data_IF_748321760012
#
_entry.id   IF_748321760012
#
_cell.length_a   1.000
_cell.length_b   1.000
_cell.length_c   1.000
_cell.angle_alpha   90.00
_cell.angle_beta   90.00
_cell.angle_gamma   90.00
#
_symmetry.space_group_name_H-M   'P 1'
#
loop_
_entity.id
_entity.type
_entity.pdbx_description
1 polymer ?
#
# COMPACT_ATOMS: atom_id res chain seq x y z
N UNK A 1 -9.32 -10.40 -41.70
CA UNK A 1 -10.88 -10.20 -41.85
C UNK A 1 -11.37 -8.93 -42.00
N UNK A 2 -12.87 -8.80 -43.74
CA UNK A 2 -12.15 -7.81 -44.32
C UNK A 2 -13.31 -6.82 -43.48
N UNK A 3 -12.49 -5.55 -42.62
CA UNK A 3 -13.10 -4.36 -41.84
C UNK A 3 -14.60 -3.97 -42.72
N UNK A 4 -15.49 -4.01 -43.13
CA UNK A 4 -16.49 -3.40 -43.38
C UNK A 4 -16.37 -2.07 -43.38
N UNK A 5 -16.71 -1.27 -44.03
CA UNK A 5 -16.81 0.29 -43.67
C UNK A 5 -17.86 0.75 -43.11
N UNK A 6 -18.01 1.52 -42.48
CA UNK A 6 -19.60 1.82 -41.32
C UNK A 6 -20.25 2.50 -42.66
N UNK A 7 -21.51 1.97 -42.85
CA UNK A 7 -22.83 2.30 -43.54
C UNK A 7 -23.83 3.33 -42.89
N UNK A 8 -23.18 4.31 -42.45
CA UNK A 8 -24.18 5.08 -41.51
C UNK A 8 -23.93 6.85 -42.13
N UNK A 9 -25.04 7.46 -42.32
CA UNK A 9 -25.04 9.00 -42.71
C UNK A 9 -24.02 9.80 -41.41
N UNK A 10 -23.66 9.18 -40.49
CA UNK A 10 -22.71 10.02 -39.11
C UNK A 10 -21.47 9.77 -39.34
N UNK A 11 -20.50 8.70 -40.07
CA UNK A 11 -19.12 8.67 -40.15
C UNK A 11 -18.58 8.22 -38.62
N UNK A 12 -17.53 7.76 -38.90
CA UNK A 12 -16.88 7.32 -37.52
C UNK A 12 -17.48 8.11 -36.26
N UNK A 13 -17.38 7.36 -34.93
CA UNK A 13 -17.58 7.31 -33.92
C UNK A 13 -16.43 7.50 -33.13
N UNK A 14 -16.46 7.86 -31.53
CA UNK A 14 -15.14 7.90 -30.69
C UNK A 14 -15.09 6.63 -30.46
N UNK A 15 -16.59 6.02 -30.33
CA UNK A 15 -16.60 4.58 -30.12
C UNK A 15 -16.24 4.02 -31.09
N UNK A 16 -16.68 3.65 -31.67
CA UNK A 16 -15.55 3.13 -32.65
C UNK A 16 -13.84 2.65 -33.11
N UNK A 17 -13.91 4.15 -32.43
CA UNK A 17 -12.38 4.21 -32.32
C UNK A 17 -12.22 3.23 -31.35
N UNK A 18 -12.69 2.63 -30.34
CA UNK A 18 -12.64 2.41 -28.46
C UNK A 18 -12.57 2.84 -27.58
N UNK A 19 -13.32 4.16 -27.46
CA UNK A 19 -13.42 5.06 -26.47
C UNK A 19 -14.73 5.06 -26.29
N UNK A 20 -15.57 4.48 -25.27
CA UNK A 20 -16.62 5.24 -24.58
C UNK A 20 -17.23 5.91 -23.85
N UNK A 21 -17.70 7.29 -23.94
CA UNK A 21 -17.63 8.74 -23.66
C UNK A 21 -19.06 8.37 -22.49
N UNK A 22 -19.73 7.58 -22.95
CA UNK A 22 -21.03 7.04 -22.33
C UNK A 22 -21.24 6.18 -20.95
N UNK A 23 -20.44 5.08 -21.70
CA UNK A 23 -19.61 3.92 -20.13
C UNK A 23 -18.61 4.81 -19.08
N UNK A 24 -18.02 5.98 -19.71
CA UNK A 24 -17.22 6.53 -18.92
C UNK A 24 -17.91 7.73 -17.80
N UNK A 25 -19.00 8.14 -17.83
CA UNK A 25 -20.32 8.89 -17.88
C UNK A 25 -21.15 7.57 -17.10
N UNK A 26 -21.05 6.67 -17.33
CA UNK A 26 -21.90 5.72 -16.43
C UNK A 26 -20.95 5.98 -14.83
N UNK A 27 -19.37 5.00 -15.33
CA UNK A 27 -18.86 5.26 -14.02
C UNK A 27 -18.81 6.09 -13.22
N UNK A 28 -18.48 7.49 -13.12
CA UNK A 28 -18.54 8.79 -12.92
C UNK A 28 -19.69 8.85 -12.05
N UNK A 29 -21.62 8.77 -12.27
CA UNK A 29 -22.51 8.53 -11.94
C UNK A 29 -22.22 7.35 -10.57
N UNK A 30 -21.99 5.86 -10.77
CA UNK A 30 -21.72 5.25 -10.12
C UNK A 30 -21.04 4.94 -8.74
N UNK A 31 -20.04 5.91 -9.29
CA UNK A 31 -19.01 6.03 -8.10
C UNK A 31 -18.87 7.21 -7.27
N UNK A 32 -20.07 8.44 -7.18
CA UNK A 32 -20.28 9.78 -6.80
C UNK A 32 -20.65 9.30 -5.20
N UNK A 33 -21.51 8.48 -4.75
CA UNK A 33 -21.91 7.67 -3.40
C UNK A 33 -20.40 7.40 -2.67
N UNK A 34 -19.53 6.36 -3.66
CA UNK A 34 -18.44 6.23 -2.79
C UNK A 34 -17.32 6.94 -2.27
N UNK A 35 -17.02 8.29 -3.55
CA UNK A 35 -16.50 9.59 -3.35
C UNK A 35 -17.08 10.19 -2.00
N UNK A 36 -18.41 10.28 -2.05
CA UNK A 36 -18.64 11.02 -0.99
C UNK A 36 -18.79 10.44 0.75
N UNK A 37 -18.71 9.20 0.36
CA UNK A 37 -18.71 8.57 1.57
C UNK A 37 -17.03 8.37 2.23
N UNK A 38 -15.81 9.17 1.66
CA UNK A 38 -15.19 9.46 2.02
C UNK A 38 -14.70 10.85 2.52
N UNK A 39 -15.91 11.94 2.58
CA UNK A 39 -15.65 13.27 3.19
C UNK A 39 -15.01 13.37 4.35
N UNK A 40 -14.16 14.21 4.31
CA UNK A 40 -13.58 14.71 5.57
C UNK A 40 -13.62 16.28 5.90
N UNK A 41 -13.41 17.17 6.96
CA UNK A 41 -13.12 18.23 7.30
C UNK A 41 -11.95 18.71 6.42
N UNK A 42 -12.09 20.19 5.38
CA UNK A 42 -11.18 20.51 4.96
C UNK A 42 -11.22 19.93 3.35
N UNK A 43 -12.31 18.83 3.13
CA UNK A 43 -12.41 18.09 1.61
C UNK A 43 -14.02 18.32 1.23
N UNK A 44 -14.22 19.41 0.27
CA UNK A 44 -15.75 19.30 0.11
C UNK A 44 -15.87 18.76 -1.50
N UNK A 45 -16.10 17.32 -1.28
CA UNK A 45 -16.44 16.24 -2.01
C UNK A 45 -17.16 16.21 -3.29
N UNK A 46 -17.64 16.93 -4.04
CA UNK A 46 -18.30 17.30 -5.29
C UNK A 46 -17.41 17.15 -6.24
N UNK A 47 -17.33 15.54 -6.75
CA UNK A 47 -16.42 15.28 -8.31
C UNK A 47 -17.52 15.59 -9.33
N UNK A 48 -16.37 15.89 -10.60
CA UNK A 48 -16.91 16.55 -11.72
C UNK A 48 -16.31 17.40 -11.98
N UNK A 49 -15.71 18.14 -11.50
CA UNK A 49 -15.30 19.52 -12.20
C UNK A 49 -13.79 19.47 -11.93
N UNK A 50 -13.04 20.24 -12.87
CA UNK A 50 -11.12 20.16 -13.26
C UNK A 50 -10.69 19.70 -12.21
N UNK A 51 -10.58 19.89 -10.73
CA UNK A 51 -10.01 19.42 -10.30
C UNK A 51 -10.35 19.36 -8.47
N UNK A 52 -10.05 18.86 -7.42
CA UNK A 52 -10.82 18.47 -5.94
C UNK A 52 -9.72 20.07 -5.31
N UNK A 53 -10.38 20.34 -4.13
CA UNK A 53 -10.43 21.70 -3.52
C UNK A 53 -10.07 21.18 -2.17
N UNK A 54 -9.18 21.85 -1.24
CA UNK A 54 -8.88 21.37 -0.12
C UNK A 54 -8.52 22.19 0.79
N UNK A 55 -9.00 22.67 2.02
CA UNK A 55 -8.67 23.54 2.96
C UNK A 55 -7.90 23.20 3.91
N UNK A 56 -6.56 23.69 4.04
CA UNK A 56 -5.87 22.81 5.19
C UNK A 56 -6.51 23.76 6.66
N UNK A 57 -6.82 24.93 6.47
CA UNK A 57 -7.23 25.54 7.78
C UNK A 57 -8.42 24.93 7.89
N UNK A 58 -9.47 24.75 7.35
CA UNK A 58 -10.41 24.26 7.81
C UNK A 58 -10.52 22.77 8.15
N UNK A 59 -9.53 21.86 7.96
CA UNK A 59 -8.94 20.47 7.83
C UNK A 59 -8.15 20.52 9.67
N UNK A 60 -8.15 22.40 10.21
CA UNK A 60 -7.47 22.49 11.64
C UNK A 60 -5.74 22.69 11.68
N UNK A 61 -5.46 22.54 10.51
CA UNK A 61 -4.11 22.88 10.65
C UNK A 61 -3.51 24.77 10.40
N UNK A 62 -2.31 24.92 11.84
CA UNK A 62 -1.92 26.08 11.90
C UNK A 62 -0.28 26.52 10.43
N UNK A 63 0.49 26.07 10.84
CA UNK A 63 1.83 25.94 10.12
C UNK A 63 2.07 24.53 9.10
N UNK A 64 1.33 23.95 8.21
CA UNK A 64 1.61 22.67 7.57
C UNK A 64 2.75 22.35 6.90
N UNK A 65 3.50 21.54 6.93
CA UNK A 65 4.06 20.63 5.61
C UNK A 65 3.19 20.54 4.64
N UNK A 66 3.47 19.96 3.20
CA UNK A 66 2.61 18.93 2.37
C UNK A 66 3.60 17.96 2.07
N UNK A 67 3.02 17.01 2.02
CA UNK A 67 3.71 15.87 2.14
C UNK A 67 3.12 14.93 0.90
N UNK A 68 3.32 14.84 -0.74
CA UNK A 68 3.06 14.05 -1.46
C UNK A 68 4.02 12.45 -1.94
N UNK A 69 2.78 11.84 -1.71
CA UNK A 69 3.57 10.36 -2.48
C UNK A 69 2.44 10.08 -3.80
N UNK A 70 3.28 9.39 -4.36
CA UNK A 70 2.38 8.52 -5.40
C UNK A 70 2.79 7.19 -5.70
N UNK A 71 2.32 6.00 -5.64
CA UNK A 71 2.15 4.42 -6.06
C UNK A 71 1.42 3.91 -6.73
N UNK A 72 1.93 2.56 -7.70
CA UNK A 72 0.90 1.98 -8.51
C UNK A 72 0.51 0.46 -6.54
N UNK A 73 0.18 -0.47 -7.82
CA UNK A 73 -0.08 -1.83 -7.07
C UNK A 73 1.14 -2.69 -7.83
N UNK A 74 1.29 -2.60 -9.04
CA UNK A 74 2.17 -3.15 -9.27
C UNK A 74 1.40 -5.01 -10.18
N UNK A 75 1.95 -5.65 -10.33
CA UNK A 75 1.85 -7.19 -11.11
C UNK A 75 0.88 -7.71 -9.89
N UNK A 76 0.64 -7.48 -9.13
CA UNK A 76 -0.34 -7.88 -8.08
C UNK A 76 -2.09 -7.75 -8.84
N UNK A 77 -1.56 -6.74 -9.53
CA UNK A 77 -3.28 -6.14 -10.56
C UNK A 77 -3.19 -7.47 -11.99
N UNK A 78 -2.20 -8.22 -12.23
CA UNK A 78 -2.44 -9.72 -12.75
C UNK A 78 -3.39 -10.85 -11.96
N UNK A 79 -2.99 -10.80 -10.78
CA UNK A 79 -4.08 -11.90 -9.96
C UNK A 79 -5.04 -11.29 -10.03
N UNK A 80 -5.89 -10.50 -9.59
CA UNK A 80 -7.21 -9.79 -9.69
C UNK A 80 -7.35 -10.01 -10.84
N UNK A 81 -6.94 -9.29 -12.08
CA UNK A 81 -7.54 -9.67 -13.58
C UNK A 81 -8.05 -10.97 -13.34
N UNK A 82 -6.83 -11.96 -13.53
CA UNK A 82 -6.76 -13.55 -13.46
C UNK A 82 -8.30 -13.83 -12.17
N UNK A 83 -7.99 -13.65 -11.46
CA UNK A 83 -9.16 -14.34 -10.37
C UNK A 83 -10.65 -13.21 -10.27
N UNK A 84 -10.50 -12.17 -10.87
CA UNK A 84 -11.72 -11.03 -10.78
C UNK A 84 -12.10 -10.92 -9.40
N UNK A 85 -10.84 -10.26 -8.23
CA UNK A 85 -10.66 -9.96 -7.26
C UNK A 85 -10.14 -8.73 -7.38
N UNK A 86 -11.21 -7.46 -7.76
CA UNK A 86 -10.74 -5.85 -8.18
C UNK A 86 -10.62 -5.22 -6.89
N UNK A 87 -11.80 -5.25 -6.35
CA UNK A 87 -11.37 -4.30 -5.02
C UNK A 87 -10.84 -4.22 -3.75
N UNK A 88 -9.67 -5.74 -3.72
CA UNK A 88 -8.42 -5.54 -2.67
C UNK A 88 -7.74 -4.90 -3.49
N UNK A 89 -7.72 -4.79 -4.94
CA UNK A 89 -6.18 -3.64 -5.33
C UNK A 89 -6.32 -2.00 -5.06
N UNK A 90 -7.72 -1.51 -5.28
CA UNK A 90 -8.01 -0.60 -4.35
C UNK A 90 -7.60 -0.33 -3.12
N UNK A 91 -7.68 -1.13 -2.33
CA UNK A 91 -6.83 -1.09 -1.47
C UNK A 91 -5.50 -0.75 -1.22
N UNK A 92 -4.78 -1.44 -1.79
CA UNK A 92 -3.55 -1.39 -1.96
C UNK A 92 -3.41 -0.39 -2.37
N UNK A 93 -3.53 0.49 -3.22
CA UNK A 93 -3.17 0.70 -4.40
C UNK A 93 -3.41 2.24 -3.05
N UNK A 94 -4.37 2.95 -2.60
CA UNK A 94 -4.44 3.89 -1.29
C UNK A 94 -3.45 3.38 0.00
N UNK A 95 -3.28 2.20 0.84
CA UNK A 95 -2.29 1.65 1.14
C UNK A 95 -0.46 2.18 0.58
N UNK A 96 -0.33 2.18 -0.39
CA UNK A 96 1.28 1.86 -0.83
C UNK A 96 1.56 3.64 -0.63
N UNK A 97 0.26 4.15 -1.01
CA UNK A 97 0.51 6.13 -0.86
C UNK A 97 0.56 6.55 0.30
N UNK A 98 -0.45 6.18 1.06
CA UNK A 98 -0.98 6.95 2.26
C UNK A 98 0.14 6.22 3.59
N UNK A 99 0.67 5.12 3.68
CA UNK A 99 1.49 4.77 4.45
C UNK A 99 2.88 5.31 4.23
N UNK A 100 3.36 5.81 2.72
CA UNK A 100 4.32 6.68 2.87
C UNK A 100 4.13 7.75 2.96
N UNK A 101 2.85 8.47 3.06
CA UNK A 101 2.90 9.70 3.89
C UNK A 101 2.75 10.03 5.71
N UNK A 102 2.85 9.00 6.32
CA UNK A 102 2.31 8.66 7.94
C UNK A 102 4.00 8.40 8.29
N UNK A 103 4.72 7.65 7.46
CA UNK A 103 6.51 7.88 7.80
C UNK A 103 7.11 9.06 7.92
N UNK A 104 6.55 9.90 7.37
CA UNK A 104 6.96 11.75 7.50
C UNK A 104 6.00 12.37 8.59
N UNK A 105 5.48 11.87 9.50
CA UNK A 105 4.67 12.04 10.64
C UNK A 105 3.28 13.14 10.21
N UNK A 106 3.05 12.76 8.73
CA UNK A 106 2.16 13.70 7.79
C UNK A 106 0.56 12.74 7.66
N UNK A 107 -0.39 13.52 8.12
CA UNK A 107 -1.94 12.75 8.30
C UNK A 107 -2.45 12.82 6.70
N UNK A 108 -2.86 11.76 6.24
CA UNK A 108 -3.74 11.97 4.85
C UNK A 108 -4.76 13.09 4.50
N UNK A 109 -4.78 13.83 3.53
CA UNK A 109 -5.77 14.58 3.48
C UNK A 109 -6.68 14.52 2.73
N UNK A 110 -6.07 13.84 0.96
CA UNK A 110 -7.07 13.49 0.31
C UNK A 110 -5.82 12.79 -0.66
N UNK A 111 -6.81 11.69 -1.83
CA UNK A 111 -6.61 11.12 -2.51
C UNK A 111 -6.94 11.35 -4.13
N UNK A 112 -5.71 10.97 -5.40
CA UNK A 112 -6.63 11.26 -6.15
C UNK A 112 -5.61 9.58 -7.05
N UNK A 113 -7.05 8.71 -7.71
CA UNK A 113 -6.23 7.70 -8.37
C UNK A 113 -6.43 8.09 -10.43
N UNK A 114 -6.00 7.50 -11.15
CA UNK A 114 -5.73 6.86 -12.54
C UNK A 114 -5.84 5.31 -12.52
N UNK A 115 -7.07 5.55 -13.32
CA UNK A 115 -7.17 4.12 -14.25
C UNK A 115 -7.01 3.89 -15.22
N UNK A 116 -6.08 3.26 -15.79
CA UNK A 116 -6.30 3.14 -17.22
C UNK A 116 -6.17 1.32 -17.95
N UNK A 117 -7.11 1.39 -19.35
CA UNK A 117 -7.23 0.30 -19.76
C UNK A 117 -7.43 0.28 -21.07
N UNK A 118 -7.45 -0.68 -21.96
CA UNK A 118 -7.52 -0.76 -22.93
C UNK A 118 -9.41 -0.68 -23.44
N UNK A 119 -10.01 -1.00 -22.45
CA UNK A 119 -11.40 -0.72 -22.81
C UNK A 119 -11.92 -0.37 -21.42
N UNK A 120 -13.07 0.28 -21.14
CA UNK A 120 -13.51 0.07 -19.64
C UNK A 120 -14.83 -0.44 -19.98
N UNK A 121 -14.52 -1.68 -18.68
CA UNK A 121 -15.71 -2.22 -18.12
C UNK A 121 -15.72 -1.77 -17.09
N UNK A 122 -16.87 -1.29 -16.65
CA UNK A 122 -17.87 -0.39 -15.49
C UNK A 122 -18.11 -0.93 -14.50
N UNK A 123 -18.26 -2.56 -14.29
CA UNK A 123 -18.30 -3.08 -13.21
C UNK A 123 -17.01 -3.05 -12.51
N UNK A 124 -16.02 -3.57 -13.36
CA UNK A 124 -14.86 -3.74 -12.56
C UNK A 124 -14.24 -2.53 -12.27
N UNK A 125 -14.07 -1.65 -13.20
CA UNK A 125 -13.34 -0.22 -12.54
C UNK A 125 -14.51 0.18 -11.38
N UNK A 126 -15.25 0.02 -11.18
CA UNK A 126 -16.46 0.64 -10.10
C UNK A 126 -16.07 -0.12 -8.78
N UNK A 127 -15.78 -1.70 -8.89
CA UNK A 127 -15.34 -2.45 -7.75
C UNK A 127 -14.03 -2.00 -7.59
N UNK A 128 -12.75 -1.31 -8.27
CA UNK A 128 -11.48 -0.77 -8.23
C UNK A 128 -12.12 -0.06 -7.33
N UNK A 129 -12.75 1.29 -8.12
CA UNK A 129 -12.87 2.59 -7.06
C UNK A 129 -13.42 2.31 -5.62
N UNK A 130 -14.62 1.17 -5.10
CA UNK A 130 -15.03 0.91 -4.44
C UNK A 130 -13.78 0.49 -3.28
N UNK A 131 -12.76 -0.43 -3.78
CA UNK A 131 -11.76 -0.49 -2.89
C UNK A 131 -10.84 0.68 -2.62
N UNK A 132 -10.98 1.59 -3.20
CA UNK A 132 -9.92 2.94 -3.38
C UNK A 132 -10.72 3.99 -2.00
N UNK A 133 -12.15 3.83 -2.36
CA UNK A 133 -13.23 4.62 -1.51
C UNK A 133 -12.70 3.65 -0.10
N UNK A 134 -13.00 2.53 0.52
CA UNK A 134 -12.63 1.89 1.42
C UNK A 134 -10.83 2.30 1.85
N UNK A 135 -10.36 2.14 1.34
CA UNK A 135 -8.76 2.21 1.73
C UNK A 135 -8.68 3.82 2.02
N UNK A 136 -9.15 4.53 1.36
CA UNK A 136 -9.44 6.41 2.30
C UNK A 136 -9.95 5.98 3.22
N UNK A 137 -11.17 5.50 3.59
CA UNK A 137 -12.19 5.58 4.85
C UNK A 137 -11.22 4.93 5.89
N UNK A 138 -10.39 4.03 5.47
CA UNK A 138 -8.99 3.26 6.59
C UNK A 138 -8.41 4.69 7.12
N UNK A 139 -7.82 5.38 6.07
CA UNK A 139 -6.74 5.85 6.23
C UNK A 139 -6.98 7.36 6.69
N UNK A 140 -8.57 7.54 6.50
CA UNK A 140 -9.06 8.88 7.28
C UNK A 140 -8.76 9.88 5.71
N UNK A 141 -8.44 9.81 4.76
CA UNK A 141 -8.81 10.46 3.30
C UNK A 141 -9.34 10.25 2.54
N UNK A 142 -9.74 11.76 2.24
CA UNK A 142 -11.18 12.20 1.26
C UNK A 142 -10.33 11.13 -0.36
N UNK A 143 -11.40 10.55 -0.90
CA UNK A 143 -11.10 10.72 -2.51
C UNK A 143 -11.48 11.94 -3.19
N UNK A 144 -10.81 12.71 -3.40
CA UNK A 144 -11.25 14.03 -3.89
C UNK A 144 -11.37 14.20 -5.83
N UNK A 145 -11.08 13.43 -6.02
CA UNK A 145 -10.99 13.02 -7.92
C UNK A 145 -9.92 12.07 -8.45
N UNK A 146 -10.24 12.18 -9.65
CA UNK A 146 -9.48 10.98 -10.29
C UNK A 146 -9.49 10.60 -11.89
N UNK A 147 -8.70 9.93 -12.34
CA UNK A 147 -9.10 10.21 -13.90
C UNK A 147 -9.23 8.61 -14.21
N UNK A 148 -9.93 8.09 -15.56
CA UNK A 148 -10.46 7.13 -16.06
C UNK A 148 -10.15 7.22 -17.78
N UNK A 149 -8.80 6.37 -18.54
CA UNK A 149 -8.19 6.69 -19.82
C UNK A 149 -8.79 5.08 -20.56
N UNK A 150 -9.38 5.11 -21.57
CA UNK A 150 -9.31 4.43 -22.21
C UNK A 150 -8.11 4.68 -23.21
N UNK A 151 -7.22 3.30 -23.18
CA UNK A 151 -6.10 3.24 -24.14
C UNK A 151 -6.07 2.12 -25.30
N UNK A 152 -6.95 1.94 -25.84
CA UNK A 152 -7.10 1.08 -27.21
C UNK A 152 -5.68 0.66 -27.78
N UNK A 153 -5.41 -0.62 -28.13
CA UNK A 153 -4.15 -0.65 -28.56
C UNK A 153 -2.67 -0.88 -27.49
N UNK A 154 -2.74 0.17 -26.16
CA UNK A 154 -1.88 0.30 -25.35
C UNK A 154 -1.89 -0.74 -24.25
N UNK A 155 -3.62 -1.00 -23.79
CA UNK A 155 -3.63 -2.07 -22.58
C UNK A 155 -4.06 -3.56 -23.72
N UNK A 156 -4.34 -4.59 -23.57
CA UNK A 156 -4.98 -5.40 -23.64
C UNK A 156 -6.63 -5.44 -22.96
N UNK A 157 -7.56 -6.47 -24.12
CA UNK A 157 -8.93 -6.11 -23.19
C UNK A 157 -8.85 -7.15 -21.73
N UNK A 158 -9.61 -5.69 -21.35
CA UNK A 158 -9.45 -6.73 -19.85
C UNK A 158 -8.21 -6.28 -18.49
N UNK A 159 -7.38 -5.99 -19.82
CA UNK A 159 -6.20 -5.28 -18.58
C UNK A 159 -6.39 -4.16 -18.30
N UNK A 160 -5.78 -3.54 -17.49
CA UNK A 160 -6.05 -2.49 -16.59
C UNK A 160 -4.32 -2.24 -15.60
N UNK A 161 -3.74 -0.84 -15.36
CA UNK A 161 -2.88 -0.05 -14.29
C UNK A 161 -3.85 0.89 -13.71
N UNK A 162 -3.11 0.81 -12.43
CA UNK A 162 -3.41 1.88 -11.49
C UNK A 162 -2.16 2.31 -10.91
N UNK A 163 -2.98 4.00 -10.99
CA UNK A 163 -1.57 4.88 -9.95
C UNK A 163 -2.88 5.80 -9.09
N UNK A 164 -1.87 5.93 -7.80
CA UNK A 164 -2.49 6.74 -6.55
C UNK A 164 -1.42 8.12 -6.90
N UNK A 165 -2.39 8.89 -6.14
CA UNK A 165 -1.53 10.28 -5.67
C UNK A 165 -2.50 10.82 -4.54
N UNK A 166 -1.23 10.59 -3.35
CA UNK A 166 -1.84 11.17 -2.02
C UNK A 166 -1.05 12.48 -1.50
N UNK A 167 -1.73 13.65 -0.94
CA UNK A 167 -1.17 14.10 -0.09
C UNK A 167 -1.21 14.49 1.54
N UNK A 168 -0.60 14.75 2.33
CA UNK A 168 -1.06 14.59 3.53
C UNK A 168 -0.52 15.39 3.67
N UNK A 169 -0.67 16.26 5.28
CA UNK A 169 0.21 17.35 5.88
C UNK A 169 0.50 16.54 7.45
N UNK A 170 1.60 17.60 8.04
CA UNK A 170 2.42 17.45 9.19
C UNK A 170 2.54 19.02 9.40
N UNK A 171 2.64 19.45 11.51
CA UNK A 171 3.30 20.45 10.96
C UNK A 171 4.45 20.55 11.27
N UNK A 172 4.93 21.72 10.95
CA UNK A 172 6.45 21.54 10.40
C UNK A 172 7.02 21.36 11.66
N UNK A 173 6.96 21.54 13.25
CA UNK A 173 7.76 21.07 14.21
C UNK A 173 7.28 19.50 14.72
N UNK A 174 7.11 18.55 13.85
CA UNK A 174 6.70 17.23 13.73
C UNK A 174 6.80 16.19 12.71
N UNK A 175 7.48 16.82 11.35
CA UNK A 175 8.38 15.57 10.65
C UNK A 175 9.07 14.45 11.11
N UNK A 176 9.15 13.78 10.68
CA UNK A 176 10.08 12.30 10.39
C UNK A 176 10.93 12.51 9.42
N UNK A 177 11.68 12.01 9.78
CA UNK A 177 12.33 11.65 10.99
C UNK A 177 13.37 12.27 11.45
N UNK A 178 12.93 12.40 12.93
CA UNK A 178 13.27 13.27 13.87
C UNK A 178 15.30 12.95 13.81
N UNK A 179 15.63 14.17 14.26
CA UNK A 179 17.50 14.30 14.01
C UNK A 179 17.89 13.30 15.16
N UNK A 180 16.89 13.06 16.21
CA UNK A 180 17.60 12.32 17.58
C UNK A 180 17.42 11.01 17.35
N UNK A 181 17.30 10.18 16.63
CA UNK A 181 17.30 8.67 16.06
C UNK A 181 19.08 8.55 16.47
N UNK A 182 19.03 7.36 17.84
CA UNK A 182 20.69 6.99 18.05
C UNK A 182 20.58 5.92 18.72
N UNK A 183 22.05 5.60 19.00
CA UNK A 183 22.02 4.09 19.28
C UNK A 183 21.14 4.22 21.09
N UNK A 184 20.93 2.75 20.66
CA UNK A 184 19.86 2.61 22.20
C UNK A 184 18.39 2.79 22.13
N UNK A 185 17.83 3.20 20.79
CA UNK A 185 16.69 3.34 20.47
C UNK A 185 16.12 2.14 20.33
N UNK A 186 14.83 1.90 20.21
CA UNK A 186 14.17 0.28 20.24
C UNK A 186 13.85 0.19 18.64
N UNK A 187 13.39 -0.77 18.03
CA UNK A 187 12.96 -1.00 17.30
C UNK A 187 11.60 -1.48 16.93
N UNK A 188 10.39 -1.40 16.92
CA UNK A 188 9.07 -1.98 17.33
C UNK A 188 8.38 -2.24 15.58
N UNK A 189 8.32 -3.26 15.77
CA UNK A 189 7.68 -4.06 14.12
C UNK A 189 6.01 -4.37 14.39
N UNK A 190 5.56 -3.68 13.29
CA UNK A 190 4.10 -3.76 13.54
C UNK A 190 3.77 -5.02 12.10
N UNK A 191 3.22 -6.11 12.41
CA UNK A 191 2.82 -7.27 11.77
C UNK A 191 2.34 -6.78 10.28
N UNK A 192 2.35 -7.40 9.11
CA UNK A 192 1.64 -7.61 7.79
C UNK A 192 0.56 -8.00 7.83
N UNK A 193 -0.61 -7.76 6.61
CA UNK A 193 -1.31 -8.73 6.42
C UNK A 193 -0.78 -9.63 5.76
N UNK A 194 0.07 -10.21 5.60
CA UNK A 194 0.55 -10.70 4.43
C UNK A 194 1.63 -10.56 3.27
N UNK A 195 1.58 -10.46 2.23
CA UNK A 195 2.82 -9.71 1.01
C UNK A 195 2.37 -8.78 0.68
N UNK A 196 1.58 -8.10 0.71
CA UNK A 196 0.97 -6.51 0.61
C UNK A 196 1.02 -6.80 -1.12
N UNK A 197 1.72 -5.35 -1.47
CA UNK A 197 1.79 -5.28 -2.95
C UNK A 197 3.02 -5.26 -3.54
N UNK A 198 4.13 -5.65 -2.62
CA UNK A 198 5.56 -6.18 -3.64
C UNK A 198 5.76 -7.80 -3.96
N UNK A 199 6.88 -8.05 -4.37
CA UNK A 199 7.60 -9.21 -4.75
C UNK A 199 6.28 -10.01 -5.90
N UNK A 200 5.59 -9.54 -5.71
CA UNK A 200 4.38 -9.92 -7.23
C UNK A 200 4.90 -10.79 -8.30
N UNK A 201 5.79 -10.37 -9.01
CA UNK A 201 6.20 -10.66 -10.36
C UNK A 201 7.23 -12.21 -9.82
N UNK A 202 7.72 -12.23 -8.16
CA UNK A 202 8.36 -13.35 -7.78
C UNK A 202 7.13 -14.13 -7.88
N UNK A 203 6.32 -14.12 -6.32
CA UNK A 203 4.83 -15.04 -6.83
C UNK A 203 4.58 -15.68 -7.46
N UNK A 204 4.02 -14.83 -8.93
CA UNK A 204 3.73 -15.29 -9.88
C UNK A 204 4.47 -16.27 -10.73
N UNK A 205 5.81 -15.83 -10.56
CA UNK A 205 7.27 -16.83 -11.22
C UNK A 205 6.77 -18.67 -10.21
N UNK A 206 6.83 -18.32 -8.99
CA UNK A 206 6.66 -19.37 -7.90
C UNK A 206 5.43 -20.47 -8.46
N UNK A 207 4.25 -19.26 -8.67
CA UNK A 207 3.37 -20.50 -8.82
C UNK A 207 3.28 -20.97 -10.51
N UNK A 208 3.69 -20.21 -11.25
CA UNK A 208 4.02 -20.82 -12.59
C UNK A 208 5.10 -21.95 -12.73
N UNK A 209 5.87 -22.21 -12.18
CA UNK A 209 7.47 -22.96 -11.73
C UNK A 209 6.57 -24.06 -11.36
N UNK A 210 5.92 -23.83 -10.24
CA UNK A 210 5.24 -25.64 -9.30
C UNK A 210 3.88 -25.77 -10.28
N UNK A 211 3.63 -25.33 -11.22
CA UNK A 211 2.08 -25.38 -11.94
C UNK A 211 0.88 -25.34 -11.07
N UNK A 212 1.12 -24.60 -9.86
CA UNK A 212 -0.29 -24.27 -9.39
C UNK A 212 -0.93 -23.22 -10.19
N UNK A 213 -2.23 -23.19 -9.69
CA UNK A 213 -3.62 -22.65 -10.05
C UNK A 213 -4.04 -21.38 -9.08
N UNK A 214 -4.57 -20.48 -9.10
CA UNK A 214 -4.99 -19.31 -7.68
C UNK A 214 -6.32 -19.89 -7.10
N UNK A 215 -6.91 -20.86 -7.93
CA UNK A 215 -7.68 -21.67 -7.49
C UNK A 215 -7.61 -22.87 -6.31
N UNK A 216 -6.17 -23.10 -6.88
CA UNK A 216 -5.61 -24.27 -5.25
C UNK A 216 -5.88 -24.02 -4.29
N UNK A 217 -6.13 -25.14 -3.31
CA UNK A 217 -6.30 -24.64 -1.59
C UNK A 217 -4.47 -24.37 -1.44
N UNK A 218 -4.83 -23.14 -0.53
CA UNK A 218 -3.87 -22.87 0.25
C UNK A 218 -3.61 -23.48 1.69
N UNK A 219 -2.25 -25.13 1.34
CA UNK A 219 -1.91 -25.86 2.33
C UNK A 219 -1.98 -25.46 3.52
N UNK A 220 -1.59 -24.00 3.88
CA UNK A 220 -1.08 -23.25 4.79
C UNK A 220 -1.87 -22.37 5.41
N UNK A 221 -3.42 -22.48 4.84
CA UNK A 221 -4.62 -21.42 5.67
C UNK A 221 -5.15 -22.29 5.28
N UNK A 222 -6.17 -23.18 5.86
CA UNK A 222 -7.58 -23.73 6.30
C UNK A 222 -8.63 -22.92 5.29
N UNK A 223 -9.76 -23.59 4.37
CA UNK A 223 -10.57 -22.57 3.90
C UNK A 223 -10.20 -21.61 2.49
N UNK A 224 -9.17 -21.72 2.52
CA UNK A 224 -8.69 -20.50 1.81
C UNK A 224 -7.90 -20.95 0.16
N UNK A 225 -8.11 -20.55 -0.11
CA UNK A 225 -7.49 -20.97 -2.18
C UNK A 225 -6.31 -20.03 -1.90
N UNK A 226 -5.19 -19.85 -2.96
CA UNK A 226 -3.81 -19.39 -2.73
C UNK A 226 -4.57 -18.03 -3.47
N UNK A 227 -5.21 -17.79 -4.57
CA UNK A 227 -5.81 -16.65 -5.30
C UNK A 227 -6.48 -15.56 -3.71
N UNK A 228 -7.00 -16.22 -2.69
CA UNK A 228 -7.24 -15.61 -1.68
C UNK A 228 -6.98 -15.13 -0.94
N UNK A 229 -5.47 -16.06 -0.44
CA UNK A 229 -4.35 -15.28 0.82
C UNK A 229 -3.63 -14.48 -0.30
N UNK A 230 -3.29 -14.92 -1.39
CA UNK A 230 -2.04 -13.97 -2.21
C UNK A 230 -3.03 -12.67 -2.57
N UNK A 231 -4.64 -11.94 -2.35
CA UNK A 231 -4.76 -11.15 -2.52
C UNK A 231 -5.51 -10.32 -1.38
N UNK A 232 -5.12 -10.95 0.02
CA UNK A 232 -5.05 -10.02 0.90
C UNK A 232 -4.70 -8.59 0.47
N UNK A 233 -5.37 -7.89 1.65
CA UNK A 233 -4.68 -6.52 1.10
C UNK A 233 -3.69 -5.63 1.90
N UNK A 234 -3.17 -5.03 1.40
CA UNK A 234 -1.97 -4.21 2.08
C UNK A 234 -2.71 -3.47 3.13
N UNK A 235 -1.72 -3.48 5.13
CA UNK A 235 -2.57 -2.82 6.10
C UNK A 235 -2.04 -1.39 5.82
N UNK A 236 -3.26 -0.79 6.16
CA UNK A 236 -3.23 0.79 6.33
C UNK A 236 -2.80 0.70 7.79
N UNK A 237 -1.62 1.48 8.46
CA UNK A 237 -1.05 1.55 9.55
C UNK A 237 -1.58 3.50 10.17
N UNK A 238 -2.10 4.26 9.11
CA UNK A 238 -2.04 5.91 9.23
C UNK A 238 -2.73 5.40 10.51
N UNK A 239 -4.11 5.15 11.07
CA UNK A 239 -4.96 6.01 11.66
C UNK A 239 -3.92 5.53 13.58
N UNK A 240 -3.81 4.44 13.39
CA UNK A 240 -2.89 3.41 14.77
C UNK A 240 -1.42 4.52 14.89
N UNK A 241 -1.01 4.67 14.17
CA UNK A 241 0.48 5.46 13.97
C UNK A 241 0.11 6.88 14.51
N UNK A 242 -0.89 7.97 13.95
CA UNK A 242 -1.20 9.37 14.13
C UNK A 242 -1.34 9.02 15.78
N UNK A 243 -2.58 8.42 16.18
CA UNK A 243 -2.80 8.06 17.31
C UNK A 243 -1.58 7.86 18.34
N UNK A 244 -1.11 7.05 17.96
CA UNK A 244 0.45 6.80 18.81
C UNK A 244 1.32 7.97 18.83
N UNK A 245 1.32 9.09 18.00
CA UNK A 245 2.45 10.19 17.44
C UNK A 245 1.57 11.31 18.39
N UNK A 246 0.28 10.96 18.80
CA UNK A 246 0.22 12.25 19.08
C UNK A 246 -0.15 11.65 20.40
N UNK A 247 -0.61 10.72 21.26
CA UNK A 247 -0.27 10.41 22.52
C UNK A 247 1.26 10.27 23.22
N UNK A 248 1.79 10.26 22.47
CA UNK A 248 3.40 9.64 23.21
C UNK A 248 4.24 10.60 22.40
N UNK A 249 5.61 10.89 23.09
CA UNK A 249 6.98 11.71 22.69
C UNK A 249 7.86 10.71 22.07
N UNK A 250 7.60 9.25 22.03
CA UNK A 250 8.76 8.60 21.82
C UNK A 250 9.26 7.89 20.11
N UNK A 251 8.39 8.16 19.24
CA UNK A 251 8.65 7.92 18.25
C UNK A 251 9.36 8.84 17.29
N UNK A 252 10.45 8.27 16.98
CA UNK A 252 11.86 9.00 16.41
C UNK A 252 11.58 8.76 14.49
N UNK A 253 11.25 7.89 14.13
CA UNK A 253 11.21 7.33 12.87
C UNK A 253 10.42 6.21 12.49
N UNK A 254 9.79 6.14 11.12
CA UNK A 254 8.80 5.39 10.86
C UNK A 254 9.62 4.59 9.46
N UNK A 255 9.08 3.46 9.31
CA UNK A 255 9.84 2.56 7.89
C UNK A 255 8.57 1.65 7.31
N UNK A 256 7.99 2.22 6.45
CA UNK A 256 7.15 1.42 5.57
C UNK A 256 8.16 0.42 4.77
N UNK A 257 7.32 -1.34 5.04
CA UNK A 257 8.34 -2.15 4.46
C UNK A 257 8.02 -2.64 2.88
N UNK A 258 8.37 -2.16 2.29
CA UNK A 258 7.86 -2.43 0.73
C UNK A 258 8.91 -3.33 0.03
N UNK A 259 8.85 -2.95 -1.29
CA UNK A 259 10.12 -3.57 -2.13
C UNK A 259 11.86 -3.14 -1.70
N UNK A 260 12.52 -4.44 -1.49
CA UNK A 260 13.83 -4.28 -1.32
C UNK A 260 13.69 -4.39 0.47
N UNK A 261 12.86 -4.82 1.22
CA UNK A 261 12.85 -5.24 2.19
C UNK A 261 13.46 -4.25 3.46
N UNK A 262 13.15 -5.15 4.73
CA UNK A 262 13.91 -4.51 5.78
C UNK A 262 15.18 -3.92 5.42
N UNK A 263 16.37 -4.74 4.53
CA UNK A 263 17.81 -4.18 4.42
C UNK A 263 17.30 -2.72 3.67
N UNK A 264 16.40 -2.93 2.66
CA UNK A 264 16.67 -1.58 2.30
C UNK A 264 16.01 -0.14 2.36
N UNK A 265 14.54 -0.66 3.29
CA UNK A 265 13.64 0.48 3.32
C UNK A 265 14.24 1.40 5.09
N UNK A 266 14.63 0.54 5.67
CA UNK A 266 14.70 1.11 6.87
C UNK A 266 16.00 1.72 7.32
N UNK A 267 17.45 1.65 6.50
CA UNK A 267 18.33 2.83 6.45
C UNK A 267 17.76 4.36 5.69
N UNK A 268 16.49 4.14 4.52
CA UNK A 268 16.36 5.34 4.48
C UNK A 268 15.58 6.66 5.91
N UNK A 269 15.99 6.04 7.14
CA UNK A 269 15.19 6.73 7.77
C UNK A 269 16.12 6.77 9.29
N UNK A 270 16.93 5.82 9.01
CA UNK A 270 18.52 5.76 10.17
C UNK A 270 20.14 7.04 9.34
N UNK A 271 20.41 7.39 10.68
CA UNK A 271 21.27 8.14 10.35
C UNK A 271 22.49 7.34 10.10
N UNK A 272 23.56 8.21 9.26
CA UNK A 272 24.82 7.44 8.80
C UNK A 272 26.02 6.65 10.02
N UNK A 273 26.05 7.45 11.13
CA UNK A 273 26.25 6.54 11.72
C UNK A 273 25.97 5.58 12.57
N UNK A 274 24.77 4.96 12.22
CA UNK A 274 23.70 3.71 13.18
C UNK A 274 23.72 3.14 12.17
N UNK A 275 23.65 1.75 12.50
CA UNK A 275 22.97 0.77 12.24
C UNK A 275 21.89 0.31 13.30
N UNK A 276 20.76 -0.69 12.09
CA UNK A 276 19.80 -1.82 12.73
C UNK A 276 20.10 -3.08 13.08
N UNK A 277 20.35 -3.25 14.20
CA UNK A 277 20.32 -4.94 14.59
C UNK A 277 18.61 -5.20 15.05
N UNK A 278 18.99 -6.27 13.81
CA UNK A 278 17.27 -7.27 14.42
C UNK A 278 17.53 -8.73 14.36
N UNK A 279 16.47 -8.82 15.32
CA UNK A 279 16.52 -10.64 15.62
C UNK A 279 15.35 -10.78 15.32
N UNK A 280 15.65 -11.45 14.09
CA UNK A 280 14.83 -12.31 13.46
C UNK A 280 13.68 -13.36 13.92
N UNK A 281 14.40 -14.18 14.90
CA UNK A 281 13.73 -14.94 15.33
C UNK A 281 12.29 -13.95 16.45
N UNK A 282 12.30 -13.05 16.59
CA UNK A 282 11.25 -12.39 16.97
C UNK A 282 10.57 -12.24 15.95
N UNK A 283 10.25 -12.12 14.92
CA UNK A 283 9.20 -11.68 14.15
C UNK A 283 8.55 -13.33 13.80
N UNK A 284 6.91 -13.21 13.83
CA UNK A 284 5.95 -13.82 13.41
C UNK A 284 5.85 -13.53 12.26
N UNK A 285 6.62 -14.40 11.11
CA UNK A 285 6.44 -14.26 10.01
C UNK A 285 5.08 -15.37 9.44
N UNK A 286 3.89 -15.23 8.86
CA UNK A 286 2.83 -15.11 7.98
C UNK A 286 3.15 -16.59 7.56
N UNK A 287 2.40 -17.48 7.64
CA UNK A 287 2.51 -19.54 6.83
C UNK A 287 2.95 -19.12 5.23
N UNK A 288 2.40 -17.73 4.59
CA UNK A 288 2.63 -17.81 3.64
C UNK A 288 4.08 -17.65 2.51
N UNK A 289 5.18 -17.03 3.67
CA UNK A 289 6.11 -16.49 3.29
C UNK A 289 6.97 -17.65 3.74
N UNK A 290 6.58 -19.29 4.50
CA UNK A 290 7.42 -20.24 4.62
C UNK A 290 6.91 -21.27 3.25
N UNK A 291 5.86 -20.68 2.71
CA UNK A 291 5.53 -21.28 1.74
C UNK A 291 6.25 -21.08 0.20
N UNK A 292 6.20 -19.74 0.44
CA UNK A 292 6.46 -19.12 -0.98
C UNK A 292 7.86 -19.37 -0.84
N UNK A 293 8.74 -19.63 0.48
CA UNK A 293 10.56 -19.98 0.24
C UNK A 293 10.57 -21.12 -0.35
N UNK A 294 9.48 -21.98 0.43
CA UNK A 294 9.80 -23.70 0.46
C UNK A 294 9.61 -24.11 -1.37
N UNK A 295 8.05 -23.47 -1.51
CA UNK A 295 7.85 -23.59 -3.22
C UNK A 295 9.00 -23.58 -4.48
N UNK A 296 8.64 -22.08 -3.80
CA UNK A 296 9.91 -21.28 -5.02
C UNK A 296 11.64 -21.85 -4.70
N UNK A 297 11.77 -22.42 -3.78
CA UNK A 297 13.31 -22.82 -3.14
C UNK A 297 14.04 -21.19 -3.15
N UNK A 298 13.55 -20.38 -2.48
CA UNK A 298 14.01 -19.16 -2.15
C UNK A 298 14.67 -18.60 -1.11
N UNK A 299 16.02 -18.31 -1.24
CA UNK A 299 16.83 -18.38 0.48
C UNK A 299 16.41 -17.41 1.12
N UNK A 300 16.46 -17.37 2.18
CA UNK A 300 15.97 -16.60 3.08
C UNK A 300 16.40 -15.06 2.81
N UNK A 301 17.81 -14.90 2.52
CA UNK A 301 18.83 -13.22 2.31
C UNK A 301 17.73 -13.09 1.12
N UNK A 302 17.18 -13.46 0.23
CA UNK A 302 16.31 -12.83 -1.31
C UNK A 302 14.72 -12.64 -0.59
N UNK A 303 14.23 -13.68 -0.22
CA UNK A 303 12.87 -13.24 0.81
C UNK A 303 12.90 -12.04 1.57
N UNK A 304 13.96 -11.88 2.31
CA UNK A 304 14.11 -10.46 3.18
C UNK A 304 14.60 -9.22 2.41
N UNK A 305 14.90 -9.61 1.23
CA UNK A 305 15.03 -8.32 -0.06
C UNK A 305 13.87 -8.00 -0.91
N UNK A 306 13.45 -9.59 -1.17
CA UNK A 306 12.02 -9.03 -1.90
C UNK A 306 10.74 -9.09 -0.78
N UNK A 307 10.34 -9.60 -0.22
CA UNK A 307 9.10 -9.26 0.92
C UNK A 307 9.41 -8.35 2.26
N UNK A 308 7.90 -8.16 3.25
CA UNK A 308 7.72 -7.66 4.17
C UNK A 308 8.30 -8.67 5.46
N UNK A 309 8.24 -10.24 4.93
CA UNK A 309 8.19 -11.07 5.90
C UNK A 309 7.77 -10.80 6.79
N UNK A 310 6.68 -10.39 7.19
CA UNK A 310 5.70 -10.27 8.57
C UNK A 310 6.00 -9.37 9.18
N UNK A 311 6.43 -7.80 8.39
CA UNK A 311 6.75 -6.77 9.14
C UNK A 311 6.25 -5.35 8.50
N UNK A 312 5.47 -5.11 8.07
CA UNK A 312 4.74 -4.34 6.96
C UNK A 312 5.70 -2.49 7.73
N UNK A 313 5.41 -2.30 8.49
CA UNK A 313 5.82 -1.17 9.54
C UNK A 313 7.27 -1.39 10.45
N UNK A 314 8.26 -0.22 10.44
CA UNK A 314 8.78 -0.46 11.79
C UNK A 314 8.82 1.06 12.88
N UNK A 315 8.92 0.89 13.92
CA UNK A 315 8.70 2.30 14.22
C UNK A 315 10.28 2.26 15.24
N UNK A 316 11.04 3.10 14.65
CA UNK A 316 12.15 3.74 15.93
C UNK A 316 11.41 4.37 16.99
N UNK A 317 12.25 4.14 17.92
CA UNK A 317 11.34 4.97 19.59
C UNK A 317 12.30 5.05 20.59
N UNK A 318 12.30 5.73 21.46
CA UNK A 318 13.17 5.80 22.50
C UNK A 318 13.09 4.43 23.71
N UNK A 319 13.76 4.17 24.02
CA UNK A 319 13.59 3.00 24.90
C UNK A 319 12.82 3.10 26.01
N UNK A 320 13.02 4.49 26.61
CA UNK A 320 11.81 4.54 27.87
C UNK A 320 10.38 4.96 27.37
N UNK A 321 9.95 4.81 26.31
CA UNK A 321 9.05 5.29 25.74
C UNK A 321 8.23 3.86 24.96
N UNK A 322 9.09 3.44 24.41
CA UNK A 322 9.28 2.27 24.01
C UNK A 322 7.66 1.34 24.33
N UNK A 323 7.38 0.59 25.29
CA UNK A 323 6.51 -0.13 25.87
C UNK A 323 5.07 1.30 26.00
N UNK A 324 4.99 2.03 25.84
CA UNK A 324 4.03 3.34 26.16
C UNK A 324 3.50 3.30 24.70
N UNK A 325 4.41 3.40 23.55
CA UNK A 325 4.05 3.64 22.14
C UNK A 325 3.59 1.73 22.01
N UNK A 326 3.84 0.96 22.41
CA UNK A 326 3.70 -0.44 21.80
C UNK A 326 2.05 -0.52 22.23
N UNK A 327 1.84 0.04 23.57
CA UNK A 327 0.67 0.17 24.24
C UNK A 327 -0.36 0.52 23.48
N UNK A 328 -0.07 1.65 23.20
CA UNK A 328 -0.78 2.31 22.53
C UNK A 328 -1.42 1.92 21.07
N UNK A 329 -0.84 1.46 20.44
CA UNK A 329 -0.39 0.68 18.82
C UNK A 329 -1.26 -0.91 19.26
N UNK A 330 -1.44 -1.29 20.38
CA UNK A 330 -2.11 -2.80 20.43
C UNK A 330 -3.39 -2.27 20.69
N UNK A 331 -3.57 -1.30 21.82
CA UNK A 331 -4.77 -0.58 21.95
C UNK A 331 -5.86 -0.39 20.47
N UNK A 332 -5.51 0.21 19.91
CA UNK A 332 -5.73 0.65 18.06
C UNK A 332 -5.51 -0.69 17.06
N UNK A 333 -5.84 -2.06 17.88
CA UNK A 333 -5.53 -2.94 17.16
C UNK A 333 -4.34 -3.14 16.46
N UNK A 334 -3.32 -2.85 16.00
CA UNK A 334 -1.76 -3.76 16.18
C UNK A 334 -1.39 -4.61 16.98
N UNK A 335 -0.69 -5.82 15.97
CA UNK A 335 0.25 -6.86 16.54
C UNK A 335 1.38 -6.08 16.87
N UNK A 336 2.26 -5.68 17.93
CA UNK A 336 3.63 -5.18 17.76
C UNK A 336 4.79 -5.91 18.43
N UNK A 337 5.59 -5.80 17.31
CA UNK A 337 7.13 -6.64 18.54
C UNK A 337 8.07 -5.91 18.42
N UNK A 338 8.43 -6.15 19.49
CA UNK A 338 9.95 -5.48 19.39
C UNK A 338 10.90 -6.57 18.93
N UNK A 339 11.22 -6.04 17.67
CA UNK A 339 12.02 -6.88 16.58
C UNK A 339 13.33 -6.31 16.75
N UNK A 340 14.13 -5.49 17.39
CA UNK A 340 16.04 -5.28 17.80
C UNK A 340 15.88 -3.67 18.12
N UNK A 341 16.83 -2.84 17.83
CA UNK A 341 17.51 -2.10 18.30
C UNK A 341 18.14 -1.17 17.43
N UNK A 342 18.83 0.06 17.58
CA UNK A 342 19.55 0.92 17.07
C UNK A 342 21.12 0.90 17.44
N UNK A 343 21.95 0.44 16.69
CA UNK A 343 23.39 0.15 17.43
C UNK A 343 24.52 1.53 16.41
N UNK A 344 25.33 1.73 17.45
CA UNK A 344 26.99 2.14 16.70
C UNK A 344 27.03 2.00 15.25
N UNK A 345 27.25 2.61 14.17
CA UNK A 345 27.41 2.23 12.75
C UNK A 345 28.34 0.68 12.89
N UNK A 346 27.99 -0.22 12.04
CA UNK A 346 28.22 -1.81 11.93
C UNK A 346 28.94 -1.68 10.45
N UNK A 347 28.74 -3.42 9.99
CA UNK A 347 30.11 -3.46 9.06
C UNK A 347 28.25 -3.12 7.57
N UNK A 348 27.28 -2.78 7.90
CA UNK A 348 26.05 -2.91 7.03
C UNK A 348 24.76 -1.99 7.83
N UNK A 349 24.06 -1.33 7.13
CA UNK A 349 23.09 -0.53 8.05
C UNK A 349 21.84 -1.36 8.46
N UNK A 350 21.67 -2.63 8.17
CA UNK A 350 20.64 -3.35 8.57
C UNK A 350 21.57 -4.51 8.60
N UNK A 351 21.81 -5.21 9.85
CA UNK A 351 22.21 -6.56 10.76
C UNK A 351 21.27 -7.12 11.36
N UNK A 352 21.33 -8.87 10.80
CA UNK A 352 20.62 -9.51 11.08
C UNK A 352 21.12 -10.79 12.20
N UNK A 353 20.17 -10.87 13.40
CA UNK A 353 20.94 -11.92 13.86
C UNK A 353 19.63 -13.43 14.16
N UNK A 354 20.12 -14.35 14.18
CA UNK A 354 19.46 -15.31 13.92
C UNK A 354 18.67 -16.10 12.94
N UNK A 355 17.46 -16.68 12.45
CA UNK A 355 16.53 -16.45 11.34
C UNK A 355 15.33 -16.96 11.61
N UNK A 356 14.29 -16.22 10.39
CA UNK A 356 13.30 -16.46 10.05
C UNK A 356 12.61 -17.93 9.94
N UNK A 357 13.27 -18.66 10.25
CA UNK A 357 12.77 -20.13 10.09
C UNK A 357 12.12 -20.68 8.81
N UNK A 358 12.18 -20.10 8.15
CA UNK A 358 10.94 -20.14 6.70
C UNK A 358 11.38 -21.56 5.58
N UNK A 359 12.63 -21.78 6.03
CA UNK A 359 13.19 -23.27 5.18
C UNK A 359 13.48 -24.36 6.00
N UNK A 360 12.90 -24.55 7.16
CA UNK A 360 12.30 -25.42 7.85
C UNK A 360 12.18 -26.75 7.43
#
# INVERSE_FOLDING_TARGET
MSHSKPSGSNGLTYADAGVDIDAGNALVNRIKPLVKATSRPGADSDIGGFGGLFDLKGAGFDDPILVAANDGVGTKLKIAIETGQHRTVGIDLVAMCVNDLVVQGAEPLFFLDYFATGSLDVDTASDVVAGIADGCKLAGAALIGGETAEMPGMYKEGDYDLAGFSVGAVERGQILPRKDVAQGDVLLGLASSGVHSNGYSMVRKIMELAGLAWSDAASFENGKTLGSVLMEPTRIYVKPLLSALKQTGGIKALAHITGGGLPENLPRVLPENCSARIDLSSIDAPAVFSWLAKTGGVAEKEMLRTFNCGVGMVIVVADDEADDVARVLENEGERVTRIGRIEAEGDAPVLFDNSLGLSA
#
